data_IF_192444505941
#
_entry.id   IF_192444505941
#
_cell.length_a   1.000
_cell.length_b   1.000
_cell.length_c   1.000
_cell.angle_alpha   90.00
_cell.angle_beta   90.00
_cell.angle_gamma   90.00
#
_symmetry.space_group_name_H-M   'P 1'
#
loop_
_entity.id
_entity.type
_entity.pdbx_description
1 polymer ?
#
# COMPACT_ATOMS: atom_id res chain seq x y z
N UNK A 1 19.34 -9.75 -26.55
CA UNK A 1 18.63 -9.54 -27.61
C UNK A 1 17.21 -8.83 -27.37
N UNK A 2 16.56 -9.33 -26.78
CA UNK A 2 15.48 -8.69 -27.09
C UNK A 2 14.94 -7.20 -26.48
N UNK A 3 15.91 -6.41 -25.36
CA UNK A 3 16.12 -5.15 -25.35
C UNK A 3 16.47 -4.27 -26.40
N UNK A 4 17.69 -4.51 -26.98
CA UNK A 4 17.46 -3.75 -28.41
C UNK A 4 16.91 -3.60 -29.28
N UNK A 5 15.55 -4.60 -29.95
CA UNK A 5 14.64 -4.67 -30.81
C UNK A 5 13.70 -3.36 -30.19
N UNK A 6 13.53 -3.37 -28.83
CA UNK A 6 11.93 -2.67 -27.92
C UNK A 6 12.95 -1.29 -27.99
N UNK A 7 13.87 -1.07 -27.61
CA UNK A 7 14.57 0.31 -27.84
C UNK A 7 14.03 1.04 -29.24
N UNK A 8 14.68 0.48 -30.49
CA UNK A 8 14.95 0.79 -31.65
C UNK A 8 13.33 1.03 -32.05
N UNK A 9 12.48 0.24 -31.96
CA UNK A 9 11.04 0.03 -32.04
C UNK A 9 10.88 1.42 -31.67
N UNK A 10 10.56 1.69 -30.30
CA UNK A 10 10.37 3.22 -30.18
C UNK A 10 11.04 4.37 -30.76
N UNK A 11 12.76 4.13 -30.69
CA UNK A 11 13.26 5.02 -32.00
C UNK A 11 12.22 5.67 -33.02
N UNK A 12 11.98 4.53 -33.95
CA UNK A 12 11.46 4.76 -35.11
C UNK A 12 10.01 5.31 -34.94
N UNK A 13 9.07 5.19 -34.04
CA UNK A 13 7.69 6.02 -33.99
C UNK A 13 7.87 7.15 -33.12
N UNK A 14 9.24 7.68 -32.74
CA UNK A 14 9.01 9.10 -32.33
C UNK A 14 8.60 10.20 -33.11
N UNK A 15 7.46 10.94 -32.57
CA UNK A 15 7.40 11.76 -33.73
C UNK A 15 7.97 13.60 -33.11
N UNK A 16 7.71 13.63 -31.73
CA UNK A 16 8.27 14.74 -30.98
C UNK A 16 8.59 14.03 -29.93
N UNK A 17 9.22 15.02 -28.99
CA UNK A 17 9.95 14.95 -27.50
C UNK A 17 9.49 16.57 -27.04
N UNK A 18 8.78 16.15 -26.02
CA UNK A 18 8.60 17.43 -25.10
C UNK A 18 9.75 17.44 -23.93
N UNK A 19 9.19 17.93 -22.83
CA UNK A 19 9.86 18.05 -21.59
C UNK A 19 9.40 19.20 -20.27
N UNK A 20 9.16 18.19 -19.51
CA UNK A 20 8.58 19.53 -18.22
C UNK A 20 9.70 19.51 -17.02
N UNK A 21 10.04 21.22 -16.66
CA UNK A 21 10.92 21.40 -15.18
C UNK A 21 10.21 20.64 -14.31
N UNK A 22 10.48 19.83 -13.11
CA UNK A 22 9.70 19.43 -11.84
C UNK A 22 10.92 20.31 -11.02
N UNK A 23 12.04 20.49 -11.14
CA UNK A 23 12.61 21.01 -9.94
C UNK A 23 13.12 19.46 -9.14
N UNK A 24 13.13 18.50 -8.77
CA UNK A 24 13.30 18.05 -7.49
C UNK A 24 12.97 16.48 -8.54
N UNK A 25 13.85 15.16 -8.12
CA UNK A 25 13.64 13.47 -9.15
C UNK A 25 12.53 13.48 -8.24
N UNK A 26 11.50 13.45 -6.89
CA UNK A 26 10.53 13.30 -6.42
C UNK A 26 9.50 13.60 -7.27
N UNK A 27 9.42 15.07 -7.35
CA UNK A 27 8.34 15.50 -8.80
C UNK A 27 8.63 15.15 -10.22
N UNK A 28 9.68 14.82 -10.45
CA UNK A 28 10.00 13.94 -11.59
C UNK A 28 9.21 12.93 -11.76
N UNK A 29 9.15 11.85 -10.88
CA UNK A 29 8.85 10.46 -10.53
C UNK A 29 7.05 10.37 -10.36
N UNK A 30 7.01 11.50 -9.86
CA UNK A 30 5.43 11.50 -9.10
C UNK A 30 4.22 12.00 -10.51
N UNK A 31 4.78 12.91 -11.56
CA UNK A 31 4.96 13.36 -12.89
C UNK A 31 4.72 12.48 -13.62
N UNK A 32 6.04 11.62 -13.81
CA UNK A 32 6.24 10.37 -14.72
C UNK A 32 5.01 9.22 -14.61
N UNK A 33 4.74 9.26 -13.36
CA UNK A 33 3.32 8.09 -13.04
C UNK A 33 2.03 8.65 -13.35
N UNK A 34 1.93 9.91 -12.64
CA UNK A 34 1.19 10.36 -13.61
C UNK A 34 0.74 10.37 -14.74
N UNK A 35 1.69 10.82 -16.09
CA UNK A 35 1.37 10.77 -17.08
C UNK A 35 1.17 9.17 -17.77
N UNK A 36 1.86 7.98 -17.40
CA UNK A 36 2.02 7.35 -18.02
C UNK A 36 0.61 6.02 -17.28
N UNK A 37 -0.26 6.55 -16.37
CA UNK A 37 -1.43 6.38 -15.88
C UNK A 37 -2.26 6.91 -17.12
N UNK A 38 -2.34 7.99 -17.03
CA UNK A 38 -3.31 9.07 -17.68
C UNK A 38 -3.34 8.28 -19.61
N UNK A 39 -1.95 8.33 -20.68
CA UNK A 39 -1.45 8.42 -21.55
C UNK A 39 -1.47 6.55 -21.93
N UNK A 40 -1.18 5.93 -20.63
CA UNK A 40 -0.94 4.31 -21.22
C UNK A 40 -0.18 3.89 -22.22
N UNK A 41 1.17 4.34 -22.39
CA UNK A 41 2.06 5.07 -23.26
C UNK A 41 2.49 3.23 -23.87
N UNK A 42 2.33 2.65 -24.95
CA UNK A 42 2.86 1.39 -25.33
C UNK A 42 4.20 0.93 -25.21
N UNK A 43 5.35 1.60 -24.67
CA UNK A 43 6.46 1.20 -24.81
C UNK A 43 7.29 1.62 -23.19
N UNK A 44 6.19 1.85 -22.25
CA UNK A 44 6.19 2.17 -20.48
C UNK A 44 5.57 1.44 -19.92
N UNK A 45 5.75 0.12 -19.95
CA UNK A 45 4.52 -1.29 -19.32
C UNK A 45 5.32 -0.83 -18.02
N UNK A 46 5.81 -0.78 -17.36
CA UNK A 46 6.33 -0.48 -15.60
C UNK A 46 5.23 -0.51 -14.93
N UNK A 47 4.66 1.27 -15.05
CA UNK A 47 4.16 1.88 -14.32
C UNK A 47 3.12 1.77 -14.31
N UNK A 48 2.31 1.45 -15.66
CA UNK A 48 0.62 0.95 -16.10
C UNK A 48 -0.08 0.10 -14.79
N UNK A 49 1.08 -0.34 -14.17
CA UNK A 49 0.32 -1.23 -13.19
C UNK A 49 0.49 -0.80 -12.20
N UNK A 50 -0.44 -0.56 -11.00
CA UNK A 50 -0.39 -0.34 -9.42
C UNK A 50 0.90 -1.21 -9.20
N UNK A 51 1.68 -0.66 -8.21
CA UNK A 51 2.62 -0.72 -7.70
C UNK A 51 2.64 -1.74 -6.51
N UNK A 52 1.15 -1.71 -5.76
CA UNK A 52 1.01 -2.10 -5.25
C UNK A 52 -0.53 -3.07 -5.04
N UNK A 53 -0.16 -4.12 -6.15
CA UNK A 53 -1.37 -4.78 -6.16
C UNK A 53 -2.51 -5.73 -5.18
N UNK A 54 -1.56 -5.75 -4.09
CA UNK A 54 -2.23 -6.69 -2.74
C UNK A 54 -2.26 -5.83 -1.67
N UNK A 55 -3.45 -5.84 -1.01
CA UNK A 55 -4.33 -4.93 0.51
C UNK A 55 -4.22 -6.26 1.42
N UNK A 56 -4.37 -5.07 2.56
CA UNK A 56 -4.70 -5.85 4.13
C UNK A 56 -6.21 -5.42 3.88
N UNK A 57 -7.20 -6.50 4.30
CA UNK A 57 -8.20 -6.18 4.25
C UNK A 57 -9.13 -7.11 5.98
N UNK A 58 -9.85 -6.41 6.19
CA UNK A 58 -11.13 -6.88 7.60
C UNK A 58 -12.12 -7.20 6.49
N UNK A 59 -12.83 -8.59 7.54
CA UNK A 59 -14.17 -8.86 7.11
C UNK A 59 -14.53 -9.48 8.41
N UNK A 60 -15.85 -8.97 9.59
CA UNK A 60 -16.42 -10.20 10.39
C UNK A 60 -16.93 -11.59 9.96
N UNK A 61 -16.54 -12.39 9.95
CA UNK A 61 -17.49 -13.95 10.04
C UNK A 61 -18.52 -13.84 10.37
N UNK A 62 -19.06 -15.14 10.43
CA UNK A 62 -20.52 -15.83 10.45
C UNK A 62 -20.52 -15.82 12.27
N UNK A 63 -19.85 -16.07 12.81
CA UNK A 63 -19.14 -15.88 14.50
C UNK A 63 -18.30 -14.74 14.72
N UNK A 64 -19.01 -13.54 14.36
CA UNK A 64 -18.42 -12.61 15.13
C UNK A 64 -17.21 -11.90 14.69
N UNK A 65 -16.43 -12.87 14.60
CA UNK A 65 -15.00 -12.18 14.81
C UNK A 65 -14.67 -11.80 13.37
N UNK A 66 -13.30 -10.44 14.03
CA UNK A 66 -12.68 -9.80 12.66
C UNK A 66 -11.78 -10.71 12.34
N UNK A 67 -11.82 -11.16 10.71
CA UNK A 67 -10.71 -12.05 9.60
C UNK A 67 -9.81 -10.88 9.40
N UNK A 68 -8.19 -11.39 8.99
CA UNK A 68 -7.58 -10.43 8.71
C UNK A 68 -7.04 -11.24 7.30
N UNK A 69 -7.20 -11.17 6.14
CA UNK A 69 -6.06 -11.48 4.91
C UNK A 69 -5.38 -10.25 3.84
N UNK A 70 -5.14 -11.24 2.91
CA UNK A 70 -4.27 -10.59 2.03
C UNK A 70 -4.85 -11.03 1.01
N UNK A 71 -5.25 -9.66 0.05
CA UNK A 71 -6.30 -10.11 -1.14
C UNK A 71 -5.33 -9.25 -2.33
N UNK A 72 -5.81 -9.82 -3.33
CA UNK A 72 -5.43 -8.61 -4.68
C UNK A 72 -6.24 -7.68 -4.82
N UNK A 73 -5.46 -6.38 -4.93
CA UNK A 73 -6.55 -4.86 -4.98
C UNK A 73 -7.66 -5.00 -6.03
N UNK A 74 -8.29 -5.29 -6.45
CA UNK A 74 -9.83 -5.21 -7.62
C UNK A 74 -9.94 -4.08 -7.20
N UNK A 75 -10.52 -3.38 -8.44
CA UNK A 75 -11.02 -2.15 -8.71
C UNK A 75 -12.60 -1.83 -7.81
N UNK A 76 -12.84 -3.02 -7.53
CA UNK A 76 -14.35 -3.12 -7.44
C UNK A 76 -14.79 -2.91 -5.87
N UNK A 77 -14.54 -2.83 -4.90
CA UNK A 77 -15.34 -2.14 -3.76
C UNK A 77 -15.08 -2.21 -2.51
N UNK A 78 -13.77 -2.86 -1.83
CA UNK A 78 -13.17 -2.59 -0.49
C UNK A 78 -11.66 -1.62 -0.45
N UNK A 79 -11.60 -0.27 -0.29
CA UNK A 79 -10.23 0.06 0.53
C UNK A 79 -9.73 -0.89 1.34
N UNK A 80 -8.66 -1.31 0.86
CA UNK A 80 -7.64 -2.31 1.97
C UNK A 80 -7.13 -1.09 2.98
N UNK A 81 -6.94 -1.97 4.18
CA UNK A 81 -5.99 -1.14 5.58
C UNK A 81 -4.52 -0.61 5.43
N UNK A 82 -3.99 -1.58 4.31
CA UNK A 82 -2.91 -1.31 3.87
C UNK A 82 -2.64 -1.52 2.53
N UNK A 83 -1.20 -1.51 1.69
CA UNK A 83 -1.10 -2.06 0.82
C UNK A 83 0.29 -2.49 0.42
N UNK A 84 0.50 -3.49 -0.45
CA UNK A 84 2.06 -3.80 -0.53
C UNK A 84 1.95 -4.57 -1.86
N UNK A 85 3.60 -4.53 -1.97
CA UNK A 85 4.33 -4.83 -3.70
C UNK A 85 3.83 -6.09 -3.93
N UNK A 86 3.66 -6.79 -2.90
CA UNK A 86 3.89 -8.22 -3.08
C UNK A 86 2.89 -8.93 -2.29
N UNK A 87 2.39 -10.37 -2.61
CA UNK A 87 1.64 -11.01 -1.63
C UNK A 87 2.55 -11.51 -0.40
N UNK A 88 3.71 -11.93 -1.01
CA UNK A 88 5.07 -12.46 0.37
C UNK A 88 5.21 -11.01 1.27
N UNK A 89 5.14 -10.16 0.75
CA UNK A 89 5.46 -8.81 1.67
C UNK A 89 4.13 -8.76 2.81
N UNK A 90 2.98 -8.31 2.42
CA UNK A 90 1.88 -8.57 2.96
C UNK A 90 1.63 -9.70 3.89
N UNK A 91 1.93 -10.91 3.92
CA UNK A 91 2.03 -11.98 4.41
C UNK A 91 3.15 -12.33 5.37
N UNK A 92 4.02 -11.39 5.27
CA UNK A 92 5.38 -11.67 6.18
C UNK A 92 4.73 -10.30 7.24
N UNK A 93 4.54 -8.98 6.59
CA UNK A 93 3.81 -8.06 7.67
C UNK A 93 2.55 -8.68 8.91
N UNK A 94 1.72 -9.17 7.91
CA UNK A 94 0.65 -10.15 8.65
C UNK A 94 0.93 -10.97 9.98
N UNK A 95 2.10 -11.75 9.62
CA UNK A 95 2.79 -12.90 10.62
C UNK A 95 3.23 -11.81 11.98
N UNK A 96 3.72 -10.79 11.28
CA UNK A 96 4.28 -9.88 12.64
C UNK A 96 3.23 -9.21 13.22
N UNK A 97 2.21 -8.79 12.87
CA UNK A 97 0.67 -8.28 13.64
C UNK A 97 0.51 -9.45 14.31
N UNK A 98 -0.71 -10.96 13.65
CA UNK A 98 -0.47 -12.08 14.82
C UNK A 98 0.51 -12.02 16.10
N UNK A 99 1.73 -12.17 15.55
CA UNK A 99 2.50 -12.30 16.67
C UNK A 99 2.77 -11.27 17.95
N UNK A 100 2.65 -9.90 17.52
CA UNK A 100 2.55 -8.83 18.21
C UNK A 100 1.38 -8.53 18.98
N UNK A 101 0.01 -9.29 18.55
CA UNK A 101 -1.05 -8.90 19.03
C UNK A 101 -1.62 -10.27 19.70
N UNK A 102 -1.32 -11.49 19.70
CA UNK A 102 -1.40 -12.53 20.10
C UNK A 102 -2.96 -13.19 19.10
N UNK A 103 -2.56 -12.51 17.99
CA UNK A 103 -4.27 -13.31 17.26
C UNK A 103 -3.95 -14.53 16.11
N UNK A 104 -5.06 -14.92 16.33
CA UNK A 104 -5.30 -16.40 15.51
C UNK A 104 -4.67 -16.76 14.07
N UNK A 105 -3.99 -17.24 14.06
CA UNK A 105 -3.41 -17.40 12.40
C UNK A 105 -4.20 -18.14 11.46
N UNK A 106 -5.27 -18.66 12.23
CA UNK A 106 -6.48 -19.60 11.06
C UNK A 106 -7.74 -18.14 10.65
N UNK A 107 -7.61 -17.42 11.68
CA UNK A 107 -8.78 -16.59 11.26
C UNK A 107 -8.23 -15.23 10.51
N UNK A 108 -6.63 -15.17 10.35
CA UNK A 108 -5.55 -14.48 9.88
C UNK A 108 -5.49 -14.70 8.60
N UNK A 109 -5.99 -15.93 8.28
CA UNK A 109 -5.83 -16.81 7.24
C UNK A 109 -4.26 -17.18 6.81
N UNK A 110 -3.54 -17.36 7.43
CA UNK A 110 -2.49 -17.41 7.45
C UNK A 110 -1.57 -19.29 7.49
N UNK A 111 -3.01 -20.05 7.95
CA UNK A 111 -2.89 -21.27 8.59
C UNK A 111 -4.57 -22.17 8.12
N UNK A 112 -4.07 -23.39 7.26
CA UNK A 112 -5.35 -23.70 6.78
C UNK A 112 -5.31 -25.20 7.40
N UNK A 113 -6.27 -25.27 8.61
CA UNK A 113 -6.79 -26.56 9.23
C UNK A 113 -7.88 -26.50 9.93
N UNK A 114 -8.89 -28.05 9.98
CA UNK A 114 -9.77 -28.29 9.98
C UNK A 114 -9.83 -28.39 11.93
N UNK A 115 -8.68 -28.52 12.11
CA UNK A 115 -8.78 -28.57 13.99
C UNK A 115 -8.25 -26.98 14.54
N UNK A 116 -7.78 -27.04 16.11
CA UNK A 116 -7.28 -26.06 16.66
C UNK A 116 -5.65 -25.49 15.88
N UNK A 117 -5.79 -24.13 15.52
CA UNK A 117 -4.60 -23.35 15.06
C UNK A 117 -3.43 -24.39 15.74
N UNK A 118 -1.79 -24.37 15.22
CA UNK A 118 -0.93 -24.33 15.50
C UNK A 118 -0.28 -23.67 16.84
N UNK A 119 -0.93 -22.20 16.91
CA UNK A 119 -0.24 -20.73 18.00
C UNK A 119 -1.37 -21.68 18.67
N UNK A 120 -2.54 -21.98 18.62
CA UNK A 120 -3.30 -22.69 20.36
C UNK A 120 -2.39 -23.62 21.13
N UNK A 121 -2.01 -24.75 20.14
CA UNK A 121 -1.71 -25.69 20.83
C UNK A 121 -0.09 -25.43 21.49
N UNK A 122 0.42 -24.52 21.04
CA UNK A 122 1.96 -23.99 21.83
C UNK A 122 1.58 -22.41 22.67
N UNK A 123 0.42 -22.22 22.96
CA UNK A 123 -0.14 -21.43 23.79
C UNK A 123 0.58 -20.05 23.10
N UNK A 124 0.40 -19.53 22.22
CA UNK A 124 0.77 -18.25 21.01
C UNK A 124 -0.36 -17.89 20.91
N UNK A 125 -1.84 -18.02 21.18
CA UNK A 125 -2.96 -17.52 20.73
C UNK A 125 -4.09 -18.22 22.33
N UNK A 126 -5.21 -16.99 22.04
CA UNK A 126 -5.80 -17.51 22.91
C UNK A 126 -6.96 -18.63 22.56
N UNK A 127 -7.15 -19.14 21.71
CA UNK A 127 -8.18 -20.25 20.62
C UNK A 127 -9.30 -19.83 20.18
N UNK A 128 -9.16 -18.69 19.78
CA UNK A 128 -10.67 -18.04 19.07
C UNK A 128 -11.17 -18.88 18.08
N UNK A 129 -10.28 -19.54 17.24
CA UNK A 129 -10.48 -20.78 16.18
C UNK A 129 -11.45 -21.53 16.88
N UNK A 130 -11.47 -22.44 18.38
CA UNK A 130 -12.07 -23.10 18.68
C UNK A 130 -12.98 -22.46 19.96
N UNK A 131 -13.37 -20.89 19.73
CA UNK A 131 -14.65 -20.35 20.88
C UNK A 131 -13.83 -20.28 21.74
N UNK A 132 -12.76 -21.14 22.31
CA UNK A 132 -11.99 -20.63 23.58
C UNK A 132 -11.95 -19.08 24.43
N UNK A 133 -11.77 -18.22 23.41
CA UNK A 133 -12.19 -17.14 23.32
C UNK A 133 -13.33 -16.47 22.75
N UNK A 134 -13.52 -15.48 23.33
CA UNK A 134 -14.88 -14.94 22.41
C UNK A 134 -14.57 -13.84 21.76
N UNK A 135 -15.68 -13.24 20.87
CA UNK A 135 -15.66 -12.36 19.25
C UNK A 135 -15.13 -11.25 20.38
N UNK A 136 -15.67 -10.63 20.98
CA UNK A 136 -14.84 -9.55 21.60
C UNK A 136 -13.75 -8.90 22.18
N UNK A 137 -13.36 -10.12 22.71
CA UNK A 137 -11.86 -9.55 23.59
C UNK A 137 -11.04 -10.30 22.24
N UNK A 138 -10.94 -11.13 21.04
CA UNK A 138 -10.44 -11.18 20.14
C UNK A 138 -10.05 -10.06 19.08
N UNK A 139 -11.63 -9.24 18.77
CA UNK A 139 -11.86 -8.31 18.42
C UNK A 139 -10.97 -6.88 18.58
N UNK A 140 -11.31 -6.47 20.41
CA UNK A 140 -11.01 -5.53 20.58
C UNK A 140 -9.19 -5.26 20.33
N UNK A 141 -8.29 -6.78 20.37
CA UNK A 141 -7.46 -6.47 19.89
C UNK A 141 -6.94 -5.99 18.25
N UNK A 142 -7.26 -6.80 17.14
CA UNK A 142 -7.75 -5.97 15.78
C UNK A 142 -8.06 -4.98 15.89
N UNK A 143 -8.98 -4.36 16.33
CA UNK A 143 -9.56 -3.12 16.62
C UNK A 143 -8.75 -1.94 16.96
N UNK A 144 -7.55 -2.68 17.90
CA UNK A 144 -6.27 -1.55 18.69
C UNK A 144 -5.33 -1.91 17.47
N UNK A 145 -5.03 -2.20 16.24
CA UNK A 145 -4.48 -2.70 15.44
C UNK A 145 -4.72 -1.53 14.28
N UNK A 146 -5.56 -1.82 14.25
CA UNK A 146 -6.51 -1.00 12.92
C UNK A 146 -6.60 0.51 13.30
N UNK A 147 -6.73 1.05 14.60
CA UNK A 147 -7.03 2.26 15.40
C UNK A 147 -5.52 2.57 15.13
N UNK A 148 -4.65 2.19 15.24
CA UNK A 148 -3.06 2.39 15.29
C UNK A 148 -2.47 2.57 13.91
N UNK A 149 -3.04 1.96 12.93
CA UNK A 149 -2.67 2.48 11.60
C UNK A 149 -3.42 3.53 11.48
N UNK A 150 -4.21 3.98 12.08
CA UNK A 150 -4.97 5.13 11.34
C UNK A 150 -4.08 6.18 12.31
N UNK A 151 -3.81 6.38 13.53
CA UNK A 151 -2.66 7.11 14.21
C UNK A 151 -1.55 7.38 13.39
N UNK A 152 -1.05 6.25 12.76
CA UNK A 152 -0.16 6.71 11.53
C UNK A 152 -0.40 7.58 10.41
N UNK A 153 -1.52 7.80 9.94
CA UNK A 153 -2.06 8.59 9.27
C UNK A 153 -1.84 10.11 9.61
N UNK A 154 -0.51 10.54 9.76
CA UNK A 154 0.38 11.87 9.63
C UNK A 154 -0.44 12.64 8.40
N UNK A 155 -0.81 13.88 8.55
CA UNK A 155 -0.60 15.22 7.37
C UNK A 155 0.39 15.79 7.53
N UNK A 156 1.18 15.80 6.41
CA UNK A 156 2.23 16.74 6.41
C UNK A 156 2.65 16.88 4.98
N UNK A 157 3.55 17.88 4.43
CA UNK A 157 4.17 17.71 3.49
C UNK A 157 5.67 17.47 3.09
N UNK A 158 6.05 17.41 2.00
CA UNK A 158 7.40 17.20 2.12
C UNK A 158 7.64 18.11 1.32
N UNK A 159 9.04 19.27 1.40
CA UNK A 159 9.17 20.51 0.59
C UNK A 159 10.37 20.24 0.08
N UNK A 160 10.48 20.54 -1.46
CA UNK A 160 12.03 20.02 -1.80
C UNK A 160 11.71 21.50 -3.21
N UNK A 161 13.28 21.44 -3.65
CA UNK A 161 13.23 22.17 -4.46
C UNK A 161 12.79 22.09 -5.61
N UNK A 162 12.03 23.55 -6.20
CA UNK A 162 11.00 23.86 -6.87
C UNK A 162 11.76 24.07 -8.16
N UNK A 163 10.82 24.17 -9.55
CA UNK A 163 11.76 24.51 -10.81
C UNK A 163 12.52 25.81 -11.24
N UNK A 164 12.05 26.73 -10.20
CA UNK A 164 13.45 28.04 -10.52
C UNK A 164 13.68 28.22 -8.43
N UNK A 165 14.78 29.71 -8.73
CA UNK A 165 15.46 29.58 -7.74
C UNK A 165 14.85 29.89 -6.31
N UNK A 166 13.51 30.69 -6.17
CA UNK A 166 12.78 31.04 -5.61
C UNK A 166 11.19 30.30 -5.32
N UNK A 167 10.92 29.47 -5.70
CA UNK A 167 10.25 28.72 -5.76
C UNK A 167 10.57 26.98 -4.89
N UNK A 168 9.36 26.38 -4.22
CA UNK A 168 9.36 24.90 -3.27
C UNK A 168 8.47 24.18 -4.21
N UNK A 169 9.28 22.96 -4.44
CA UNK A 169 7.91 22.09 -4.99
C UNK A 169 7.35 21.41 -3.28
N UNK A 170 6.46 21.21 -3.53
CA UNK A 170 5.34 20.48 -2.07
C UNK A 170 4.30 19.17 -2.22
N UNK A 171 4.88 18.66 -1.62
CA UNK A 171 3.83 17.10 -2.09
C UNK A 171 2.67 16.81 -0.54
N UNK A 172 1.98 16.90 -0.79
CA UNK A 172 1.38 16.86 0.55
C UNK A 172 0.50 15.17 0.28
N UNK A 173 0.77 14.89 1.69
CA UNK A 173 0.80 13.90 2.49
C UNK A 173 -0.98 14.15 3.45
N UNK A 174 -1.94 13.95 3.62
CA UNK A 174 -3.20 13.95 4.41
C UNK A 174 -3.19 12.03 5.12
N UNK A 175 -3.58 12.33 5.97
CA UNK A 175 -4.40 11.24 6.73
C UNK A 175 -3.42 9.52 5.62
N UNK A 176 -2.13 9.62 5.77
CA UNK A 176 -1.11 8.99 5.57
C UNK A 176 -0.96 8.61 4.04
N UNK A 177 -2.66 9.43 3.25
CA UNK A 177 -2.47 9.41 2.06
C UNK A 177 -1.69 10.44 0.48
N UNK A 178 -1.31 10.02 -0.25
CA UNK A 178 -0.86 10.94 -1.33
C UNK A 178 -1.99 12.15 -2.08
N UNK A 179 -2.24 13.57 -1.99
CA UNK A 179 -3.29 14.69 -2.41
C UNK A 179 -2.72 15.16 -3.30
N UNK A 180 -1.62 14.50 -3.96
CA UNK A 180 -0.41 15.33 -5.06
C UNK A 180 0.23 16.55 -5.20
N UNK A 181 0.95 17.04 -5.76
CA UNK A 181 1.94 18.03 -5.45
C UNK A 181 1.79 19.65 -6.47
N UNK A 182 2.45 20.17 -5.56
CA UNK A 182 2.34 21.79 -6.22
C UNK A 182 3.59 22.69 -6.01
N UNK A 183 3.36 23.70 -6.87
CA UNK A 183 4.86 24.76 -6.29
C UNK A 183 4.07 26.08 -5.87
N UNK A 184 5.16 26.21 -4.81
CA UNK A 184 5.04 27.84 -4.24
C UNK A 184 6.04 28.66 -4.06
N UNK A 185 5.77 29.62 -4.14
CA UNK A 185 6.95 30.81 -3.95
C UNK A 185 7.44 30.57 -2.86
N UNK A 186 8.83 30.83 -2.14
CA UNK A 186 9.57 30.28 -1.53
C UNK A 186 10.25 31.50 -1.00
N UNK A 187 9.98 32.64 -0.21
CA UNK A 187 11.00 33.49 -0.07
C UNK A 187 11.55 33.66 1.69
N UNK A 188 12.65 33.74 2.02
CA UNK A 188 12.72 33.61 3.03
C UNK A 188 13.08 35.37 3.52
N UNK A 189 12.41 35.74 4.68
CA UNK A 189 12.25 37.01 4.83
C UNK A 189 13.95 36.96 6.25
#
# INVERSE_FOLDING_TARGET
YFKYTHGLRMIEEICRIEYELTGSDLIAMLLESELIKEHQPKFNRKLRKSRFPYGLYDQINKDGYIELSIGRIDKEDTMPLLHFSSKKEGTEHLRGVVERHTLCQKLCHLYDTKSSCFHYEIKSCNGACIEKESAESYNERIESYIESLRHHGRTFMILEKGRERNEKSIVLIKDGVYQGYGFAPYQLY
#
